data_IF_840209465948
#
_entry.id   IF_840209465948
#
_cell.length_a   1.000
_cell.length_b   1.000
_cell.length_c   1.000
_cell.angle_alpha   90.00
_cell.angle_beta   90.00
_cell.angle_gamma   90.00
#
_symmetry.space_group_name_H-M   'P 1'
#
loop_
_entity.id
_entity.type
_entity.pdbx_description
1 polymer ?
#
# COMPACT_ATOMS: atom_id res chain seq x y z
N UNK A 1 -6.96 11.35 -6.75
CA UNK A 1 -5.20 10.77 -6.51
C UNK A 1 -5.33 10.93 -7.89
N UNK A 2 -3.96 11.45 -8.94
CA UNK A 2 -3.92 11.62 -9.70
C UNK A 2 -3.34 10.39 -10.17
N UNK A 3 -3.67 9.24 -10.86
CA UNK A 3 -3.12 8.03 -11.42
C UNK A 3 -1.48 8.67 -11.74
N UNK A 4 -0.27 7.89 -11.14
CA UNK A 4 0.58 7.86 -12.31
C UNK A 4 1.23 7.71 -13.77
N UNK A 5 1.67 8.45 -14.18
CA UNK A 5 1.97 8.28 -15.94
C UNK A 5 1.87 6.92 -16.38
N UNK A 6 1.63 6.42 -16.90
CA UNK A 6 1.54 4.75 -17.36
C UNK A 6 3.03 4.18 -17.62
N UNK A 7 4.12 5.29 -18.42
CA UNK A 7 5.49 4.66 -18.44
C UNK A 7 5.99 4.49 -16.91
N UNK A 8 6.40 5.57 -15.62
CA UNK A 8 6.60 5.51 -15.04
C UNK A 8 6.16 3.91 -14.04
N UNK A 9 4.70 3.97 -13.94
CA UNK A 9 4.54 2.71 -13.02
C UNK A 9 5.15 1.45 -13.91
N UNK A 10 4.46 1.51 -15.68
CA UNK A 10 5.94 0.26 -15.85
C UNK A 10 7.24 -0.01 -15.44
N UNK A 11 7.36 1.26 -15.55
CA UNK A 11 9.11 1.14 -15.35
C UNK A 11 9.63 1.00 -13.35
N UNK A 12 8.50 0.92 -12.76
CA UNK A 12 8.30 0.52 -11.09
C UNK A 12 7.95 -0.42 -10.91
N UNK A 13 7.13 -0.98 -12.10
CA UNK A 13 6.59 -2.61 -12.08
C UNK A 13 7.66 -3.47 -12.45
N UNK A 14 8.43 -2.97 -13.46
CA UNK A 14 9.80 -3.83 -13.98
C UNK A 14 10.59 -3.89 -12.54
N UNK A 15 11.40 -2.86 -12.25
CA UNK A 15 11.87 -2.60 -11.55
C UNK A 15 11.55 -3.31 -10.18
N UNK A 16 10.66 -3.75 -9.53
CA UNK A 16 9.78 -4.26 -8.45
C UNK A 16 10.12 -6.18 -8.49
N UNK A 17 9.43 -6.69 -9.84
CA UNK A 17 9.44 -7.71 -10.13
C UNK A 17 11.08 -8.55 -10.37
N UNK A 18 11.63 -7.63 -11.11
CA UNK A 18 13.42 -7.95 -11.45
C UNK A 18 13.50 -8.28 -9.72
N UNK A 19 13.54 -6.95 -8.27
CA UNK A 19 14.26 -7.30 -8.00
C UNK A 19 13.47 -8.25 -6.95
N UNK A 20 12.29 -8.35 -6.66
CA UNK A 20 11.91 -9.61 -6.11
C UNK A 20 11.61 -10.72 -6.65
N UNK A 21 12.34 -11.30 -8.17
CA UNK A 21 12.85 -12.35 -8.43
C UNK A 21 14.14 -12.42 -7.83
N UNK A 22 15.33 -11.47 -7.96
CA UNK A 22 16.57 -11.71 -7.19
C UNK A 22 16.20 -11.93 -5.97
N UNK A 23 15.24 -11.26 -5.14
CA UNK A 23 14.82 -11.93 -3.50
C UNK A 23 14.85 -13.49 -3.46
N UNK A 24 14.14 -14.39 -4.36
CA UNK A 24 13.89 -15.57 -4.74
C UNK A 24 14.83 -16.73 -4.77
N UNK A 25 15.61 -15.85 -5.96
CA UNK A 25 17.25 -16.71 -5.87
C UNK A 25 18.15 -16.41 -4.54
N UNK A 26 17.88 -15.25 -3.57
CA UNK A 26 18.61 -15.17 -2.62
C UNK A 26 18.12 -15.91 -1.32
N UNK A 27 16.87 -16.11 -1.35
CA UNK A 27 15.99 -17.52 -0.82
C UNK A 27 16.23 -18.98 -1.04
N UNK A 28 16.66 -19.08 -2.11
CA UNK A 28 17.08 -20.40 -2.57
C UNK A 28 18.50 -20.57 -2.15
N UNK A 29 19.64 -19.79 -2.60
CA UNK A 29 20.91 -19.29 -2.02
C UNK A 29 20.69 -19.59 -1.07
N UNK A 30 20.38 -19.11 -0.23
CA UNK A 30 20.41 -19.02 1.55
C UNK A 30 21.35 -17.92 2.21
N UNK A 31 20.81 -16.52 0.86
CA UNK A 31 21.47 -15.57 1.75
C UNK A 31 20.19 -14.76 2.41
N UNK A 32 21.39 -14.67 3.41
CA UNK A 32 20.61 -13.80 4.65
C UNK A 32 19.93 -12.64 3.90
N UNK A 33 19.03 -12.31 4.23
CA UNK A 33 18.09 -10.93 3.41
C UNK A 33 17.14 -11.09 2.27
N UNK A 34 17.38 -12.38 1.62
CA UNK A 34 16.27 -12.61 0.78
C UNK A 34 14.78 -12.54 0.56
N UNK A 35 14.99 -12.73 2.06
CA UNK A 35 12.88 -13.13 2.58
C UNK A 35 12.94 -11.34 2.76
N UNK A 36 13.65 -10.20 3.01
CA UNK A 36 13.03 -8.76 3.01
C UNK A 36 13.02 -8.59 1.61
N UNK A 37 14.12 -9.16 0.93
CA UNK A 37 13.95 -8.39 -0.59
C UNK A 37 12.48 -8.60 -1.44
N UNK A 38 12.36 -10.13 -1.10
CA UNK A 38 11.16 -10.74 -1.92
C UNK A 38 9.96 -9.95 -1.22
N UNK A 39 9.82 -9.45 0.09
CA UNK A 39 8.70 -9.59 0.64
C UNK A 39 8.72 -8.00 0.00
N UNK A 40 9.47 -6.95 0.12
CA UNK A 40 9.08 -5.75 -0.24
C UNK A 40 8.96 -5.22 -1.72
N UNK A 41 9.65 -5.76 -2.45
CA UNK A 41 9.41 -5.91 -3.65
C UNK A 41 8.45 -6.81 -4.41
N UNK A 42 8.24 -7.84 -4.07
CA UNK A 42 7.12 -8.65 -4.07
C UNK A 42 5.73 -8.20 -4.23
N UNK A 43 5.57 -7.14 -2.57
CA UNK A 43 4.55 -6.68 -2.39
C UNK A 43 4.50 -4.96 -3.47
N UNK A 44 5.32 -4.45 -3.90
CA UNK A 44 5.18 -3.56 -4.67
C UNK A 44 5.06 -4.35 -5.72
N UNK A 45 5.76 -4.88 -6.31
CA UNK A 45 5.25 -5.74 -7.53
C UNK A 45 4.12 -5.71 -7.60
N UNK A 46 2.93 -6.36 -6.69
CA UNK A 46 1.68 -7.10 -6.62
C UNK A 46 0.68 -6.00 -6.60
N UNK A 47 1.62 -4.14 -5.94
CA UNK A 47 0.23 -3.18 -6.07
C UNK A 47 0.62 -2.64 -7.36
N UNK A 48 2.12 -2.46 -7.88
CA UNK A 48 2.43 -1.66 -9.17
C UNK A 48 1.20 -2.87 -10.45
N UNK A 49 1.12 -4.39 -10.75
CA UNK A 49 0.11 -4.83 -11.12
C UNK A 49 -1.00 -4.03 -11.14
N UNK A 50 -1.72 -4.35 -10.01
CA UNK A 50 -2.83 -3.77 -9.65
C UNK A 50 -3.22 -1.81 -9.88
N UNK A 51 -2.39 -1.38 -10.20
CA UNK A 51 -2.24 -0.03 -10.73
C UNK A 51 -2.48 -0.42 -12.39
N UNK A 52 -1.49 -0.94 -12.78
CA UNK A 52 -1.25 -1.39 -14.20
C UNK A 52 -2.56 -1.96 -14.74
N UNK A 53 -3.17 -3.15 -14.57
CA UNK A 53 -4.30 -3.75 -14.78
C UNK A 53 -5.69 -3.55 -13.91
N UNK A 54 -6.19 -2.14 -13.68
CA UNK A 54 -7.24 -1.62 -12.67
C UNK A 54 -8.26 -2.95 -13.57
N UNK A 55 -8.30 -3.44 -14.60
CA UNK A 55 -9.65 -4.16 -15.68
C UNK A 55 -9.71 -5.62 -14.74
N UNK A 56 -8.77 -5.88 -14.59
CA UNK A 56 -8.33 -7.60 -14.82
C UNK A 56 -9.07 -7.99 -12.95
N UNK A 57 -8.81 -6.54 -12.21
CA UNK A 57 -9.19 -6.65 -10.53
C UNK A 57 -10.55 -6.09 -10.00
N UNK A 58 -10.63 -4.46 -11.08
CA UNK A 58 -11.92 -3.82 -10.79
C UNK A 58 -12.92 -4.19 -11.76
N UNK A 59 -13.53 -5.17 -11.32
CA UNK A 59 -14.99 -6.02 -12.46
C UNK A 59 -16.39 -4.89 -12.84
N UNK A 60 -16.04 -3.17 -12.52
CA UNK A 60 -16.86 -2.33 -13.12
C UNK A 60 -16.15 -1.00 -12.32
N UNK A 61 -15.50 -0.54 -12.86
CA UNK A 61 -15.71 1.67 -12.97
C UNK A 61 -16.74 1.91 -13.68
N UNK A 62 -18.10 2.02 -13.33
CA UNK A 62 -19.47 2.63 -13.15
C UNK A 62 -18.64 4.34 -13.53
N UNK A 63 -18.77 5.22 -14.65
CA UNK A 63 -18.53 6.19 -14.81
C UNK A 63 -19.97 7.42 -13.96
N UNK A 64 -19.38 8.35 -13.10
CA UNK A 64 -20.06 8.84 -12.77
C UNK A 64 -20.91 9.68 -12.93
N UNK A 65 -21.11 10.08 -14.59
CA UNK A 65 -22.27 10.07 -15.34
C UNK A 65 -23.33 9.30 -15.19
N UNK A 66 -23.00 8.05 -15.58
CA UNK A 66 -24.08 7.08 -15.80
C UNK A 66 -24.66 6.54 -14.43
N UNK A 67 -24.12 6.92 -13.11
CA UNK A 67 -24.29 6.47 -11.73
C UNK A 67 -25.11 7.77 -11.63
N UNK A 68 -25.00 9.15 -11.79
CA UNK A 68 -26.03 10.24 -11.50
C UNK A 68 -27.23 9.87 -12.47
N UNK A 69 -26.92 9.59 -13.80
CA UNK A 69 -28.04 9.34 -14.82
C UNK A 69 -28.94 7.93 -14.27
N UNK A 70 -28.83 7.09 -13.41
CA UNK A 70 -29.55 6.15 -13.10
C UNK A 70 -30.00 6.05 -11.69
N UNK A 71 -29.34 6.68 -10.90
CA UNK A 71 -29.85 7.54 -9.31
C UNK A 71 -29.56 8.93 -8.82
N UNK A 72 -31.12 9.30 -9.39
CA UNK A 72 -31.20 10.79 -9.44
C UNK A 72 -31.06 11.12 -7.91
N UNK A 73 -30.83 10.79 -6.78
CA UNK A 73 -30.90 11.35 -5.64
C UNK A 73 -29.24 11.15 -5.16
N UNK A 74 -29.08 11.38 -3.94
CA UNK A 74 -27.75 11.18 -3.28
C UNK A 74 -26.97 9.87 -2.99
N UNK A 75 -26.06 9.75 -4.08
CA UNK A 75 -25.23 8.30 -4.15
C UNK A 75 -24.12 8.52 -2.68
N UNK A 76 -24.51 7.65 -1.11
CA UNK A 76 -23.51 7.49 -0.65
C UNK A 76 -22.33 6.33 -0.99
N UNK A 77 -21.19 6.94 -1.56
CA UNK A 77 -20.25 5.71 -2.02
C UNK A 77 -19.22 5.61 -0.55
N UNK A 78 -19.32 4.41 -0.17
CA UNK A 78 -18.46 3.64 0.89
C UNK A 78 -17.66 3.55 0.47
N UNK A 79 -16.00 3.83 0.57
CA UNK A 79 -15.09 3.43 0.94
C UNK A 79 -14.83 1.85 0.88
N UNK A 80 -14.11 0.46 0.48
CA UNK A 80 -14.29 -0.41 0.77
C UNK A 80 -12.78 -0.39 2.06
N UNK A 81 -13.65 -0.90 2.85
CA UNK A 81 -12.96 -1.03 4.24
C UNK A 81 -12.06 -1.97 3.89
N UNK A 82 -12.16 -3.32 3.58
CA UNK A 82 -11.48 -4.60 3.52
C UNK A 82 -10.00 -3.99 2.69
N UNK A 83 -9.82 -2.70 1.49
CA UNK A 83 -8.76 -2.67 1.31
C UNK A 83 -7.79 -1.84 2.23
N UNK A 84 -8.68 -0.90 2.68
CA UNK A 84 -7.47 -0.28 3.96
C UNK A 84 -7.03 -1.37 5.05
N UNK A 85 -7.82 -2.13 5.43
CA UNK A 85 -7.30 -3.19 6.43
C UNK A 85 -6.66 -3.91 5.36
N UNK A 86 -6.54 -4.51 4.21
CA UNK A 86 -5.74 -5.89 4.13
C UNK A 86 -4.27 -4.95 3.55
N UNK A 87 -4.05 -3.22 3.31
CA UNK A 87 -2.95 -2.45 3.26
C UNK A 87 -2.51 -1.86 4.58
N UNK A 88 -2.80 -1.89 5.89
CA UNK A 88 -2.93 -1.48 7.24
C UNK A 88 -1.98 -2.98 7.27
N UNK A 89 -2.56 -4.01 7.19
CA UNK A 89 -1.88 -5.59 7.42
C UNK A 89 -0.83 -5.24 6.53
N UNK A 90 -0.73 -5.60 5.40
CA UNK A 90 0.49 -5.69 4.95
C UNK A 90 1.55 -4.15 5.26
N UNK A 91 1.24 -3.46 5.46
CA UNK A 91 2.45 -2.28 6.23
C UNK A 91 2.81 -3.09 7.51
N UNK A 92 2.15 -3.25 8.25
CA UNK A 92 2.30 -3.41 9.39
C UNK A 92 2.85 -5.22 9.60
N UNK A 93 2.76 -6.17 8.97
CA UNK A 93 3.41 -7.45 8.41
C UNK A 93 4.92 -6.64 8.03
N UNK A 94 5.15 -5.92 7.07
CA UNK A 94 6.57 -5.76 6.24
C UNK A 94 7.77 -4.67 7.71
N UNK A 95 6.85 -3.65 8.42
CA UNK A 95 7.18 -3.36 9.75
C UNK A 95 8.03 -4.07 10.37
N UNK A 96 7.01 -5.27 10.65
CA UNK A 96 7.57 -6.45 11.86
C UNK A 96 8.97 -7.36 11.00
N UNK A 97 8.48 -7.11 9.59
CA UNK A 97 10.02 -8.03 9.20
C UNK A 97 10.90 -7.18 9.51
N UNK A 98 10.93 -5.81 8.90
CA UNK A 98 12.26 -5.22 9.05
C UNK A 98 12.61 -4.65 10.37
N UNK A 99 11.89 -5.10 11.22
CA UNK A 99 11.95 -4.88 13.03
C UNK A 99 12.65 -6.45 13.43
N UNK A 100 12.75 -7.26 13.06
CA UNK A 100 13.08 -8.75 13.21
C UNK A 100 14.29 -8.60 12.19
N UNK A 101 14.69 -8.15 11.26
CA UNK A 101 16.12 -8.15 10.70
C UNK A 101 17.12 -6.91 11.39
N UNK A 102 16.41 -5.75 11.98
CA UNK A 102 17.17 -4.96 13.34
C UNK A 102 17.24 -5.78 14.50
N UNK A 103 16.88 -6.74 14.91
CA UNK A 103 16.82 -7.33 16.44
C UNK A 103 17.55 -8.45 15.86
N UNK A 104 17.50 -9.37 14.81
CA UNK A 104 18.71 -10.34 14.48
C UNK A 104 19.53 -10.19 14.55
N UNK A 105 20.62 -9.81 14.83
CA UNK A 105 21.77 -9.38 14.78
C UNK A 105 22.85 -10.71 15.58
N UNK A 106 23.02 -11.70 15.00
CA UNK A 106 24.02 -12.49 15.19
C UNK A 106 25.00 -12.18 16.07
N UNK A 107 25.56 -12.45 16.83
CA UNK A 107 26.89 -12.09 17.64
C UNK A 107 28.03 -12.40 17.25
N UNK A 108 28.36 -13.24 16.05
CA UNK A 108 29.00 -14.11 15.09
C UNK A 108 29.61 -12.97 14.47
N UNK A 109 28.38 -12.54 13.50
CA UNK A 109 28.79 -11.33 12.40
C UNK A 109 29.17 -10.05 12.52
N UNK A 110 29.89 -9.32 11.86
CA UNK A 110 30.66 -7.89 12.00
C UNK A 110 29.37 -7.28 11.95
N UNK A 111 29.76 -6.42 13.01
CA UNK A 111 28.55 -4.96 13.53
C UNK A 111 28.08 -4.43 11.56
N UNK A 112 26.21 -4.58 11.79
CA UNK A 112 26.04 -3.94 11.04
C UNK A 112 26.29 -2.48 10.94
N UNK A 113 26.89 -2.71 9.34
CA UNK A 113 26.88 -0.92 9.31
C UNK A 113 25.95 0.06 9.27
N UNK A 114 26.48 1.22 10.45
CA UNK A 114 25.41 2.48 10.77
C UNK A 114 24.08 2.84 10.10
N UNK A 115 24.86 3.36 8.73
CA UNK A 115 23.82 3.59 7.79
C UNK A 115 22.84 2.29 7.24
N UNK A 116 23.00 1.35 7.35
CA UNK A 116 21.86 0.03 7.34
C UNK A 116 20.69 0.14 8.53
N UNK A 117 21.39 0.23 9.59
CA UNK A 117 20.65 0.35 10.69
C UNK A 117 19.61 1.77 10.60
N UNK A 118 20.16 2.78 10.46
CA UNK A 118 19.16 4.12 10.00
C UNK A 118 18.20 4.21 9.66
N UNK A 119 18.76 3.45 8.07
CA UNK A 119 17.71 3.08 6.73
C UNK A 119 16.36 2.20 7.33
N UNK A 120 17.21 0.88 8.15
CA UNK A 120 15.89 -0.22 8.54
C UNK A 120 15.50 0.78 9.72
N UNK A 121 15.27 1.55 11.02
CA UNK A 121 14.63 2.10 11.60
C UNK A 121 13.71 3.08 11.07
N UNK A 122 14.27 3.71 10.02
CA UNK A 122 13.49 4.81 9.27
C UNK A 122 12.24 4.29 8.30
N UNK A 123 12.54 3.14 8.31
CA UNK A 123 11.63 2.33 7.15
C UNK A 123 10.50 1.68 8.43
N UNK A 124 11.07 1.32 9.63
CA UNK A 124 10.32 0.46 10.44
C UNK A 124 8.64 1.47 10.61
N UNK A 125 9.56 2.75 10.90
CA UNK A 125 8.85 4.10 11.56
C UNK A 125 7.63 4.24 10.48
N UNK A 126 8.43 4.73 9.05
CA UNK A 126 7.38 5.26 8.30
C UNK A 126 6.45 4.28 7.55
N UNK A 127 6.76 2.70 7.57
CA UNK A 127 5.38 1.99 7.77
C UNK A 127 4.41 1.69 8.74
N UNK A 128 5.06 1.53 9.82
CA UNK A 128 4.30 2.06 11.20
C UNK A 128 3.26 2.78 11.16
N UNK A 129 3.61 3.58 10.52
CA UNK A 129 3.06 5.25 10.68
C UNK A 129 1.79 5.40 9.58
N UNK A 130 2.34 4.48 8.50
CA UNK A 130 1.40 4.22 7.11
C UNK A 130 0.41 2.93 7.97
N UNK A 131 0.51 2.12 8.67
CA UNK A 131 -0.64 0.96 9.43
C UNK A 131 -1.35 1.90 10.19
N UNK A 132 -0.44 2.77 10.39
CA UNK A 132 -1.72 3.18 11.78
C UNK A 132 -2.40 4.20 11.44
N UNK A 133 -2.19 5.17 10.13
CA UNK A 133 -2.78 6.14 9.41
C UNK A 133 -4.14 5.09 8.27
N UNK A 134 -3.83 3.96 7.96
CA UNK A 134 -4.74 3.28 7.06
C UNK A 134 -5.48 2.70 8.26
N UNK A 135 -5.42 2.26 9.21
CA UNK A 135 -6.08 1.47 10.29
C UNK A 135 -6.98 2.89 10.74
N UNK A 136 -6.82 3.84 11.08
CA UNK A 136 -7.33 5.48 11.88
C UNK A 136 -8.76 5.26 10.60
N UNK A 137 -8.56 5.17 8.92
CA UNK A 137 -8.91 5.31 8.21
C UNK A 137 -10.28 4.52 8.03
N UNK A 138 -9.54 3.03 8.67
CA UNK A 138 -10.83 2.24 8.39
C UNK A 138 -11.90 2.40 9.42
N UNK A 139 -11.38 2.68 10.97
CA UNK A 139 -12.32 3.13 12.44
C UNK A 139 -12.78 4.10 11.91
N UNK A 140 -12.83 5.51 11.23
CA UNK A 140 -13.20 6.57 11.17
C UNK A 140 -14.12 6.72 10.07
N UNK A 141 -14.24 5.41 9.01
CA UNK A 141 -15.21 4.97 8.27
C UNK A 141 -15.21 5.82 6.74
N UNK A 142 -14.45 5.87 5.98
CA UNK A 142 -14.47 7.12 4.32
C UNK A 142 -16.03 6.91 4.06
N UNK A 143 -16.87 8.16 3.90
CA UNK A 143 -17.81 7.90 3.08
C UNK A 143 -17.99 9.30 2.08
N UNK A 144 -18.19 8.98 0.87
CA UNK A 144 -17.64 10.14 -0.28
C UNK A 144 -19.75 10.18 -0.49
N UNK A 145 -19.92 11.61 -0.84
CA UNK A 145 -21.83 11.83 -0.81
C UNK A 145 -21.41 12.14 -2.84
N UNK A 146 -22.11 11.80 -3.80
CA UNK A 146 -22.03 12.47 -4.75
C UNK A 146 -23.68 12.82 -4.80
N UNK A 147 -23.76 14.50 -4.66
CA UNK A 147 -24.43 15.10 -4.58
C UNK A 147 -24.48 15.93 -6.37
N UNK A 148 -26.38 16.38 -6.94
CA UNK A 148 -26.52 16.94 -8.46
C UNK A 148 -25.65 17.89 -8.63
N UNK A 149 -24.93 18.36 -7.40
CA UNK A 149 -24.20 19.64 -7.64
C UNK A 149 -22.54 19.63 -7.35
N UNK A 150 -22.05 18.51 -6.89
CA UNK A 150 -20.85 18.03 -7.04
C UNK A 150 -20.18 16.66 -6.54
N UNK A 151 -19.27 16.70 -6.04
CA UNK A 151 -18.57 15.70 -5.60
C UNK A 151 -17.88 16.26 -3.71
N UNK A 152 -19.14 15.67 -2.74
CA UNK A 152 -18.66 15.96 -1.64
C UNK A 152 -17.93 15.23 -0.92
N UNK A 153 -16.81 15.59 -0.58
CA UNK A 153 -16.04 14.43 0.56
C UNK A 153 -16.53 14.80 2.07
N UNK A 154 -16.92 13.89 2.66
CA UNK A 154 -17.51 13.58 3.90
C UNK A 154 -16.56 13.11 4.85
N UNK A 155 -15.47 13.57 5.33
CA UNK A 155 -14.59 13.23 6.22
C UNK A 155 -15.31 13.39 7.76
N UNK A 156 -16.04 12.33 8.19
CA UNK A 156 -16.58 12.41 9.61
C UNK A 156 -15.62 12.96 10.54
N UNK A 157 -15.37 14.40 11.10
CA UNK A 157 -14.42 14.49 11.57
C UNK A 157 -14.76 15.95 11.82
N UNK A 158 -15.08 16.71 11.06
CA UNK A 158 -15.66 18.09 10.75
C UNK A 158 -17.34 18.43 11.07
N UNK A 159 -18.19 18.51 11.61
CA UNK A 159 -19.37 18.72 10.92
C UNK A 159 -19.15 20.49 11.62
N UNK A 160 -19.14 21.20 11.01
CA UNK A 160 -19.96 22.67 10.45
C UNK A 160 -20.56 22.81 10.69
N UNK A 161 -21.27 23.14 12.12
CA UNK A 161 -22.82 23.57 12.18
C UNK A 161 -22.92 25.15 11.26
#
# INVERSE_FOLDING_TARGET
>A
MHPLPRPLSLAFFGISTFLALSGIIMVLTGFRGGWPVLALFGAGAFVFAHMLWPQTFHRRRQDAATLIARFPGPVTLYSSRVRYFSLAVGCAAFAVLLLFLLLDADPAEPPMPALRQVILWLGVGFLSLCASVMMAGVLVGQRLELDGEGLTMVTLGRRKF
#
